data_IF_998386267780
#
_entry.id   IF_998386267780
#
_cell.length_a   1.000
_cell.length_b   1.000
_cell.length_c   1.000
_cell.angle_alpha   90.00
_cell.angle_beta   90.00
_cell.angle_gamma   90.00
#
_symmetry.space_group_name_H-M   'P 1'
#
loop_
_entity.id
_entity.type
_entity.pdbx_description
1 polymer ?
#
# COMPACT_ATOMS: atom_id res chain seq x y z
N UNK A 1 9.39 2.12 17.16
CA UNK A 1 10.13 1.03 17.31
C UNK A 1 10.38 0.37 18.23
N UNK A 2 10.94 0.73 19.25
CA UNK A 2 11.26 -0.74 20.35
C UNK A 2 9.91 -1.46 20.88
N UNK A 3 8.58 -1.02 21.16
CA UNK A 3 7.44 -2.12 21.06
C UNK A 3 7.42 -2.41 19.63
N UNK A 4 7.56 -2.20 18.60
CA UNK A 4 7.34 -3.66 17.22
C UNK A 4 8.64 -4.20 16.96
N UNK A 5 9.76 -3.41 17.40
CA UNK A 5 10.85 -4.93 17.72
C UNK A 5 10.62 -6.53 19.03
N UNK A 6 10.32 -5.62 20.42
CA UNK A 6 9.93 -6.60 21.09
C UNK A 6 8.74 -7.09 20.74
N UNK A 7 7.85 -6.94 19.75
CA UNK A 7 6.84 -7.81 19.32
C UNK A 7 6.96 -8.82 18.85
N UNK A 8 8.07 -8.80 17.96
CA UNK A 8 8.75 -9.53 16.81
C UNK A 8 9.46 -11.18 17.27
N UNK A 9 10.25 -10.13 18.42
CA UNK A 9 10.89 -10.89 19.51
C UNK A 9 10.25 -12.17 20.60
N UNK A 10 9.00 -11.09 20.64
CA UNK A 10 8.22 -12.61 21.27
C UNK A 10 7.09 -13.07 20.85
N UNK A 11 7.38 -13.13 18.95
CA UNK A 11 6.45 -13.75 18.42
C UNK A 11 6.89 -14.79 17.89
N UNK A 12 8.41 -14.75 18.12
CA UNK A 12 9.38 -15.38 17.21
C UNK A 12 9.25 -16.98 18.75
N UNK A 13 8.62 -16.40 19.74
CA UNK A 13 8.88 -17.18 20.71
C UNK A 13 7.31 -18.33 20.97
N UNK A 14 6.06 -17.14 20.62
CA UNK A 14 5.23 -17.66 20.62
C UNK A 14 4.57 -17.12 19.47
N UNK A 15 4.30 -17.78 18.56
CA UNK A 15 3.50 -17.34 17.21
C UNK A 15 2.24 -17.03 17.14
N UNK A 16 1.21 -17.47 18.22
CA UNK A 16 -0.09 -17.21 18.22
C UNK A 16 -0.34 -15.90 18.58
N UNK A 17 1.04 -14.79 18.86
CA UNK A 17 1.21 -13.56 19.06
C UNK A 17 0.62 -12.62 17.27
N UNK A 18 1.30 -13.53 16.47
CA UNK A 18 1.11 -13.07 14.88
C UNK A 18 -0.15 -13.41 14.44
N UNK A 19 -1.27 -14.42 15.34
CA UNK A 19 -2.49 -14.80 14.87
C UNK A 19 -3.62 -13.50 15.48
N UNK A 20 -3.47 -13.13 16.94
CA UNK A 20 -3.21 -11.75 17.24
C UNK A 20 -3.47 -10.37 16.79
N UNK A 21 -2.60 -10.88 16.28
CA UNK A 21 -2.23 -9.38 15.09
C UNK A 21 -3.05 -8.94 14.48
N UNK A 22 -2.86 -10.05 13.12
CA UNK A 22 -4.31 -9.99 12.18
C UNK A 22 -5.46 -10.15 12.81
N UNK A 23 -6.17 -10.60 14.05
CA UNK A 23 -6.79 -10.54 14.76
C UNK A 23 -7.42 -8.70 14.21
N UNK A 24 -6.29 -8.33 15.11
CA UNK A 24 -6.74 -6.54 15.70
C UNK A 24 -6.68 -6.01 14.40
N UNK A 25 -5.99 -5.88 12.82
CA UNK A 25 -6.03 -5.82 12.30
C UNK A 25 -7.44 -6.04 11.34
N UNK A 26 -7.90 -7.37 11.35
CA UNK A 26 -9.07 -7.38 10.87
C UNK A 26 -10.45 -6.56 11.89
N UNK A 27 -10.20 -6.63 12.82
CA UNK A 27 -10.71 -5.47 13.70
C UNK A 27 -10.87 -3.95 13.39
N UNK A 28 -9.84 -3.68 12.59
CA UNK A 28 -9.72 -2.15 12.03
C UNK A 28 -10.97 -1.85 10.51
N UNK A 29 -10.07 -2.91 9.64
CA UNK A 29 -10.77 -3.20 8.79
C UNK A 29 -12.82 -3.19 8.91
N UNK A 30 -13.05 -3.84 9.66
CA UNK A 30 -14.47 -4.37 10.21
C UNK A 30 -15.04 -2.97 10.62
N UNK A 31 -14.10 -2.12 11.28
CA UNK A 31 -14.68 -0.60 11.77
C UNK A 31 -14.94 -1.29 13.53
N UNK A 32 -14.34 -1.88 14.30
CA UNK A 32 -14.24 -2.33 15.40
C UNK A 32 -14.02 -1.07 16.43
N UNK A 33 -14.68 -0.20 16.87
CA UNK A 33 -14.86 1.03 17.60
C UNK A 33 -13.60 1.12 18.55
N UNK A 34 -13.15 0.08 18.81
CA UNK A 34 -12.03 -0.04 19.25
C UNK A 34 -10.48 -0.02 19.16
N UNK A 35 -10.58 -0.78 18.17
CA UNK A 35 -9.45 -1.31 17.23
C UNK A 35 -9.32 -0.22 16.59
N UNK A 36 -10.10 0.89 15.83
CA UNK A 36 -10.23 2.29 15.26
C UNK A 36 -9.93 3.05 16.18
N UNK A 37 -10.11 3.06 17.42
CA UNK A 37 -9.73 4.48 17.86
C UNK A 37 -8.22 4.34 18.55
N UNK A 38 -7.84 3.20 18.78
CA UNK A 38 -6.03 2.75 18.95
C UNK A 38 -5.71 2.93 17.63
N UNK A 39 -6.09 2.65 16.89
CA UNK A 39 -5.68 3.17 14.78
C UNK A 39 -5.17 4.23 14.51
N UNK A 40 -6.73 5.34 15.29
CA UNK A 40 -6.22 6.53 15.05
C UNK A 40 -5.48 7.46 15.63
N UNK A 41 -5.60 7.00 17.16
CA UNK A 41 -4.57 7.62 17.90
C UNK A 41 -2.88 7.16 17.69
N UNK A 42 -2.64 6.41 16.85
CA UNK A 42 -1.38 5.85 16.86
C UNK A 42 -1.03 6.49 15.46
N UNK A 43 -1.95 6.78 14.46
CA UNK A 43 -1.92 8.12 12.80
C UNK A 43 -1.90 9.00 14.03
N UNK A 44 -2.57 9.92 14.43
CA UNK A 44 -2.30 10.88 15.05
C UNK A 44 -0.80 11.38 15.72
N UNK A 45 -0.31 10.37 16.21
CA UNK A 45 0.95 10.42 17.39
C UNK A 45 2.21 10.74 16.13
N UNK A 46 2.15 9.55 15.04
CA UNK A 46 3.09 9.20 14.17
C UNK A 46 3.23 10.47 12.52
N UNK A 47 1.50 11.26 12.62
CA UNK A 47 1.72 12.02 11.97
C UNK A 47 2.00 13.30 12.58
N UNK A 48 2.18 13.66 13.72
CA UNK A 48 2.58 14.56 14.84
C UNK A 48 4.10 14.93 14.61
N UNK A 49 4.70 13.39 14.92
CA UNK A 49 6.30 12.85 14.97
C UNK A 49 6.85 13.38 13.24
N UNK A 50 6.39 13.02 12.50
CA UNK A 50 6.38 12.74 10.91
C UNK A 50 6.54 14.37 10.60
N UNK A 51 5.56 15.48 11.26
CA UNK A 51 5.27 16.64 10.81
C UNK A 51 6.61 17.54 11.54
N UNK A 52 6.65 17.03 12.17
CA UNK A 52 8.41 17.97 12.89
C UNK A 52 9.52 17.83 11.51
N UNK A 53 9.63 16.44 10.95
CA UNK A 53 10.39 16.07 9.80
C UNK A 53 10.01 16.71 8.81
N UNK A 54 9.09 16.77 8.74
CA UNK A 54 8.25 17.69 7.02
C UNK A 54 8.89 19.11 7.64
N UNK A 55 8.62 19.96 8.32
CA UNK A 55 8.93 21.35 8.63
C UNK A 55 10.01 21.82 8.56
N UNK A 56 11.19 20.89 8.91
CA UNK A 56 12.48 20.80 8.82
C UNK A 56 12.92 20.84 7.41
N UNK A 57 11.91 20.22 6.20
CA UNK A 57 12.76 19.72 5.08
C UNK A 57 11.91 21.06 4.20
N UNK A 58 11.21 21.54 4.68
CA UNK A 58 9.99 23.11 4.26
C UNK A 58 8.42 22.25 2.87
N UNK A 59 8.82 20.98 3.35
CA UNK A 59 7.60 19.69 3.24
C UNK A 59 5.91 20.28 3.48
N UNK A 60 5.23 20.17 2.39
CA UNK A 60 3.94 20.44 2.61
C UNK A 60 3.07 19.71 2.01
N UNK A 61 2.18 18.99 2.49
CA UNK A 61 1.16 17.87 1.54
C UNK A 61 -0.33 18.65 1.75
N UNK A 62 -1.13 18.71 0.30
CA UNK A 62 -2.36 19.02 0.13
C UNK A 62 -2.95 18.18 0.81
N UNK A 63 -3.01 16.63 0.85
CA UNK A 63 -3.21 15.81 1.45
C UNK A 63 -2.71 14.44 2.31
N UNK A 64 -3.55 14.25 2.91
CA UNK A 64 -3.29 12.79 3.59
C UNK A 64 -3.80 11.56 3.78
N UNK A 65 -4.55 11.27 2.59
CA UNK A 65 -5.20 10.51 2.15
C UNK A 65 -4.71 9.36 2.04
N UNK A 66 -4.12 8.20 3.09
CA UNK A 66 -3.41 7.10 3.38
C UNK A 66 -4.14 5.88 2.88
N UNK A 67 -3.48 5.13 3.00
CA UNK A 67 -4.32 3.85 2.11
C UNK A 67 -6.04 3.26 2.86
N UNK A 68 -6.03 3.62 4.13
CA UNK A 68 -7.19 3.26 4.97
C UNK A 68 -8.43 4.18 4.20
N UNK A 69 -7.88 5.65 4.03
CA UNK A 69 -8.96 6.34 2.74
C UNK A 69 -9.20 5.55 1.73
N UNK A 70 -8.70 4.30 0.87
CA UNK A 70 -9.56 3.83 -0.09
C UNK A 70 -10.23 2.67 0.47
N UNK A 71 -10.52 2.03 1.23
CA UNK A 71 -10.82 0.83 1.65
C UNK A 71 -12.11 0.77 1.30
N UNK A 72 -13.18 1.97 0.88
CA UNK A 72 -14.64 1.57 0.78
C UNK A 72 -14.78 2.54 -0.58
N UNK A 73 -13.63 2.28 -1.66
CA UNK A 73 -13.79 2.60 -3.06
C UNK A 73 -13.15 1.65 -4.00
N UNK A 74 -12.72 0.51 -3.26
CA UNK A 74 -12.29 -0.94 -4.03
C UNK A 74 -13.40 -1.61 -4.54
N UNK A 75 -14.78 -1.78 -4.22
CA UNK A 75 -15.61 -2.60 -4.26
C UNK A 75 -16.01 -2.03 -5.71
N UNK A 76 -16.17 -0.76 -6.39
CA UNK A 76 -16.92 -0.36 -7.53
C UNK A 76 -15.36 -1.01 -8.34
N UNK A 77 -13.77 -1.03 -8.18
CA UNK A 77 -13.28 -1.30 -9.21
C UNK A 77 -13.20 -3.00 -9.21
N UNK A 78 -13.34 -3.74 -8.23
CA UNK A 78 -13.93 -5.25 -8.60
C UNK A 78 -15.13 -5.49 -9.49
N UNK A 79 -16.25 -4.61 -9.02
CA UNK A 79 -16.97 -5.11 -9.95
C UNK A 79 -17.00 -4.78 -11.44
N UNK A 80 -16.22 -3.47 -11.84
CA UNK A 80 -15.93 -3.30 -13.48
C UNK A 80 -15.15 -4.29 -14.08
N UNK A 81 -14.03 -4.90 -12.86
CA UNK A 81 -13.15 -5.78 -13.60
C UNK A 81 -13.86 -7.06 -13.54
N UNK A 82 -14.72 -7.71 -13.16
CA UNK A 82 -15.96 -8.31 -13.79
C UNK A 82 -16.45 -8.31 -14.06
N UNK A 83 -17.45 -7.12 -14.71
CA UNK A 83 -18.09 -6.62 -16.05
C UNK A 83 -17.27 -7.12 -16.98
N UNK A 84 -16.06 -6.14 -17.13
CA UNK A 84 -15.18 -6.68 -18.36
C UNK A 84 -14.70 -7.97 -18.79
N UNK A 85 -14.78 -8.78 -17.68
CA UNK A 85 -14.48 -10.06 -18.39
C UNK A 85 -13.08 -10.58 -17.81
N UNK A 86 -11.66 -8.99 -17.22
CA UNK A 86 -10.59 -9.43 -16.55
C UNK A 86 -10.36 -9.98 -15.46
N UNK A 87 -11.30 -10.72 -14.34
CA UNK A 87 -10.83 -10.88 -13.51
C UNK A 87 -11.44 -12.41 -13.42
N UNK A 88 -10.30 -12.99 -13.26
CA UNK A 88 -9.96 -14.56 -14.24
C UNK A 88 -9.58 -15.52 -12.29
N UNK A 89 -9.75 -16.50 -12.06
CA UNK A 89 -9.92 -17.51 -10.07
C UNK A 89 -8.27 -18.12 -11.21
N UNK A 90 -7.40 -18.15 -10.06
CA UNK A 90 -5.86 -18.75 -10.80
C UNK A 90 -5.41 -19.45 -9.68
N UNK A 91 -5.48 -20.41 -9.03
CA UNK A 91 -4.43 -20.90 -7.82
C UNK A 91 -5.28 -20.17 -6.58
N UNK A 92 -6.35 -20.38 -6.42
CA UNK A 92 -6.91 -19.54 -5.53
C UNK A 92 -6.92 -18.53 -5.22
N UNK A 93 -6.72 -18.05 -5.74
CA UNK A 93 -6.90 -15.83 -5.93
C UNK A 93 -7.61 -15.34 -7.23
N UNK A 94 -7.71 -14.56 -7.47
CA UNK A 94 -8.77 -13.60 -8.19
C UNK A 94 -7.76 -12.70 -9.39
N UNK A 95 -7.45 -12.92 -10.25
CA UNK A 95 -5.64 -11.92 -10.90
C UNK A 95 -6.46 -11.57 -12.15
N UNK A 96 -5.95 -10.20 -12.76
CA UNK A 96 -5.65 -10.05 -14.40
C UNK A 96 -4.64 -10.60 -14.72
N UNK A 97 -4.97 -11.40 -15.63
CA UNK A 97 -4.20 -12.13 -16.41
C UNK A 97 -3.20 -10.80 -17.47
N UNK A 98 -2.01 -11.49 -17.26
CA UNK A 98 -1.01 -10.26 -18.13
C UNK A 98 0.03 -11.24 -18.80
N UNK A 99 -0.14 -12.65 -19.02
CA UNK A 99 0.63 -12.96 -19.54
C UNK A 99 1.20 -12.74 -21.42
N UNK A 100 0.46 -11.87 -22.07
CA UNK A 100 0.76 -11.24 -23.23
C UNK A 100 1.55 -10.19 -23.03
N UNK A 101 1.73 -9.53 -21.84
CA UNK A 101 2.49 -8.41 -21.59
C UNK A 101 3.58 -9.02 -21.16
N UNK A 102 4.05 -10.30 -21.19
CA UNK A 102 5.65 -10.66 -20.70
C UNK A 102 5.55 -10.61 -18.80
N UNK A 103 4.54 -10.51 -18.66
CA UNK A 103 4.07 -10.54 -16.72
C UNK A 103 3.58 -11.27 -15.73
N UNK A 104 3.60 -11.59 -14.58
CA UNK A 104 3.06 -12.34 -14.05
C UNK A 104 1.53 -11.75 -14.02
N UNK A 105 0.74 -12.69 -13.65
CA UNK A 105 -0.89 -12.29 -13.28
C UNK A 105 -0.52 -10.62 -12.55
N UNK A 106 -1.24 -10.18 -12.38
CA UNK A 106 -1.55 -9.16 -10.99
C UNK A 106 -2.62 -9.47 -10.44
N UNK A 107 -2.85 -9.65 -9.01
CA UNK A 107 -3.51 -10.51 -8.10
C UNK A 107 -4.35 -8.87 -7.30
N UNK A 108 -5.37 -9.05 -7.59
CA UNK A 108 -6.75 -7.98 -7.57
C UNK A 108 -7.16 -8.66 -5.53
N UNK A 109 -7.63 -10.20 -5.83
CA UNK A 109 -8.51 -10.56 -4.61
C UNK A 109 -7.55 -12.06 -4.22
N UNK A 110 -7.68 -12.02 -3.11
CA UNK A 110 -7.53 -13.72 -2.32
C UNK A 110 -9.01 -14.29 -2.63
N UNK A 111 -8.59 -15.85 -2.36
CA UNK A 111 -9.69 -16.87 -2.36
C UNK A 111 -11.25 -16.40 -1.59
N UNK A 112 -11.13 -16.01 -0.38
CA UNK A 112 -12.31 -15.36 0.55
C UNK A 112 -12.45 -13.92 0.22
N UNK A 113 -11.89 -13.49 -0.66
CA UNK A 113 -12.48 -12.28 -1.19
C UNK A 113 -11.72 -10.89 -0.66
N UNK A 114 -11.08 -11.06 0.34
CA UNK A 114 -10.06 -10.25 1.11
C UNK A 114 -9.13 -9.46 -0.62
N UNK A 115 -9.32 -8.14 -0.28
CA UNK A 115 -8.85 -7.49 -1.50
C UNK A 115 -7.14 -7.28 -1.10
N UNK A 116 -6.18 -6.84 -2.18
CA UNK A 116 -4.83 -6.93 -2.51
C UNK A 116 -4.15 -5.60 -2.49
N UNK A 117 -3.40 -5.57 -2.41
CA UNK A 117 -2.32 -3.99 -2.79
C UNK A 117 -2.87 -3.47 -3.95
N UNK A 118 -2.62 -4.47 -5.07
CA UNK A 118 -3.05 -3.27 -6.36
C UNK A 118 -4.34 -3.24 -6.39
N UNK A 119 -5.34 -3.79 -5.77
CA UNK A 119 -6.78 -3.54 -6.19
C UNK A 119 -6.89 -2.21 -5.41
N UNK A 120 -6.11 -2.27 -4.05
CA UNK A 120 -6.13 -0.56 -3.54
C UNK A 120 -5.62 1.01 -3.95
N UNK A 121 -4.15 0.34 -4.86
CA UNK A 121 -4.06 1.22 -5.84
C UNK A 121 -4.71 1.46 -7.20
N UNK A 122 -5.15 0.92 -7.64
CA UNK A 122 -5.94 0.83 -8.83
C UNK A 122 -7.33 2.30 -8.17
N UNK A 123 -7.92 1.64 -7.08
CA UNK A 123 -8.78 2.40 -6.44
C UNK A 123 -8.54 3.80 -5.80
N UNK A 124 -7.37 4.00 -5.69
CA UNK A 124 -6.52 5.38 -5.26
C UNK A 124 -6.31 5.70 -6.52
N UNK A 125 -5.82 5.65 -7.78
CA UNK A 125 -5.58 6.41 -9.14
C UNK A 125 -6.67 6.55 -9.55
N UNK A 126 -7.81 5.92 -9.54
CA UNK A 126 -9.71 6.35 -10.29
C UNK A 126 -9.58 7.51 -9.22
N UNK A 127 -10.08 7.14 -8.03
CA UNK A 127 -10.23 8.54 -6.89
C UNK A 127 -9.73 9.76 -7.20
N UNK A 128 -8.12 9.77 -7.27
CA UNK A 128 -7.03 10.94 -7.98
C UNK A 128 -7.77 11.31 -9.30
N UNK A 129 -7.36 10.70 -10.21
CA UNK A 129 -8.45 11.38 -11.81
C UNK A 129 -9.68 11.77 -11.21
N UNK A 130 -10.05 11.28 -10.55
CA UNK A 130 -11.87 11.77 -10.39
C UNK A 130 -11.38 13.04 -9.73
N UNK A 131 -10.89 13.29 -9.04
CA UNK A 131 -11.10 14.09 -7.90
C UNK A 131 -9.86 15.47 -8.47
N UNK A 132 -8.71 15.18 -8.57
CA UNK A 132 -7.69 16.27 -8.99
C UNK A 132 -8.04 16.36 -10.89
N UNK A 133 -8.24 15.52 -11.29
CA UNK A 133 -7.90 15.63 -12.82
C UNK A 133 -6.73 16.18 -13.29
N UNK A 134 -6.05 14.98 -12.53
CA UNK A 134 -4.09 15.19 -12.68
C UNK A 134 -4.24 14.98 -14.55
N UNK A 135 -2.91 15.98 -14.96
CA UNK A 135 -2.23 15.73 -15.83
C UNK A 135 -1.03 14.28 -15.80
N UNK A 136 -0.82 14.51 -14.60
CA UNK A 136 -0.09 12.90 -14.28
C UNK A 136 0.06 12.60 -12.92
N UNK A 137 -0.06 11.05 -12.52
CA UNK A 137 0.16 10.34 -10.98
C UNK A 137 1.71 10.06 -11.19
N UNK A 138 2.39 10.64 -10.16
CA UNK A 138 3.80 10.28 -10.20
C UNK A 138 3.93 9.66 -8.80
N UNK A 139 4.25 8.11 -8.78
CA UNK A 139 4.62 7.17 -7.69
C UNK A 139 5.70 7.56 -7.05
N UNK A 140 6.15 7.96 -6.42
CA UNK A 140 7.72 8.06 -5.84
C UNK A 140 7.64 7.26 -4.79
N UNK A 141 8.08 5.82 -5.28
CA UNK A 141 8.11 4.37 -4.42
C UNK A 141 9.45 3.85 -4.91
N UNK A 142 10.61 3.38 -4.37
CA UNK A 142 11.26 2.40 -4.52
C UNK A 142 11.56 1.55 -4.95
N UNK A 143 12.53 1.35 -5.93
CA UNK A 143 12.15 0.43 -7.14
C UNK A 143 11.98 -1.07 -6.94
N UNK A 144 12.00 -1.81 -6.31
CA UNK A 144 11.50 -3.00 -5.20
C UNK A 144 9.72 -2.96 -5.84
N UNK A 145 9.36 -2.28 -6.05
CA UNK A 145 7.76 -2.08 -6.50
C UNK A 145 8.08 -2.20 -7.64
N UNK A 146 8.90 -1.67 -8.97
CA UNK A 146 8.86 -1.75 -9.98
C UNK A 146 7.81 -2.47 -10.81
N UNK A 147 7.90 -3.79 -10.44
CA UNK A 147 6.95 -5.07 -11.00
C UNK A 147 5.52 -4.66 -10.35
N UNK A 148 4.73 -4.32 -9.59
CA UNK A 148 4.05 -4.41 -8.76
C UNK A 148 3.35 -2.60 -9.75
N UNK A 149 4.31 -1.64 -9.39
CA UNK A 149 3.31 -0.53 -10.58
C UNK A 149 3.39 -1.05 -11.97
N UNK A 150 3.73 -1.75 -12.42
CA UNK A 150 4.04 -2.07 -14.04
C UNK A 150 2.88 -3.16 -14.14
N UNK A 151 2.35 -3.81 -13.36
CA UNK A 151 1.50 -4.96 -13.16
C UNK A 151 -0.17 -4.09 -13.02
N UNK A 152 -0.38 -2.96 -12.25
CA UNK A 152 -1.55 -2.55 -11.89
C UNK A 152 -2.13 -1.13 -13.03
N UNK A 153 -0.42 -0.53 -13.41
CA UNK A 153 -1.01 0.16 -14.60
C UNK A 153 -1.25 -0.42 -15.85
N UNK A 154 -0.88 -1.36 -15.98
CA UNK A 154 -1.16 -2.18 -17.14
C UNK A 154 -2.56 -2.90 -16.78
N UNK A 155 -3.03 -3.43 -15.70
CA UNK A 155 -4.47 -3.58 -15.67
C UNK A 155 -5.93 -2.39 -15.82
N UNK A 156 -5.54 -1.52 -15.22
CA UNK A 156 -5.90 0.16 -15.84
C UNK A 156 -5.83 0.30 -17.49
N UNK A 157 -4.93 0.27 -18.03
CA UNK A 157 -4.89 0.37 -19.92
C UNK A 157 -5.49 -1.03 -19.82
N UNK A 158 -6.05 -2.10 -19.50
CA UNK A 158 -6.75 -3.27 -19.92
C UNK A 158 -8.61 -3.15 -19.93
N UNK A 159 -8.62 -2.45 -18.64
CA UNK A 159 -9.78 -2.03 -18.12
C UNK A 159 -10.52 -0.87 -19.34
N UNK A 160 -9.25 -0.59 -20.29
CA UNK A 160 -9.65 0.93 -21.54
C UNK A 160 -9.71 2.29 -21.12
N UNK A 161 -8.99 2.25 -19.88
CA UNK A 161 -8.97 3.72 -19.76
C UNK A 161 -7.19 4.57 -19.92
N UNK A 162 -7.33 5.36 -21.19
CA UNK A 162 -6.81 6.20 -21.98
C UNK A 162 -5.44 7.14 -20.92
N UNK A 163 -6.34 7.45 -19.80
CA UNK A 163 -4.80 8.39 -18.73
C UNK A 163 -4.16 7.06 -17.84
N UNK A 164 -4.14 5.84 -18.25
CA UNK A 164 -3.26 5.09 -17.48
C UNK A 164 -1.88 5.26 -18.10
N UNK A 165 -1.87 5.55 -19.80
CA UNK A 165 -0.33 6.43 -20.03
C UNK A 165 0.18 7.92 -19.01
N UNK A 166 -0.56 8.03 -18.23
CA UNK A 166 -0.36 9.80 -17.59
C UNK A 166 -0.14 8.98 -15.90
N UNK A 167 0.09 7.74 -15.63
CA UNK A 167 0.55 6.88 -14.00
C UNK A 167 1.91 6.59 -14.72
N UNK A 168 2.97 7.40 -13.67
CA UNK A 168 4.02 6.84 -13.76
C UNK A 168 5.29 6.55 -12.53
N UNK A 169 5.60 5.62 -12.40
CA UNK A 169 6.63 5.31 -10.88
C UNK A 169 8.28 6.19 -11.51
N UNK A 170 8.06 6.79 -10.14
CA UNK A 170 9.16 7.13 -10.20
C UNK A 170 10.26 6.82 -9.11
N UNK A 171 10.88 5.27 -9.57
CA UNK A 171 11.84 4.43 -8.70
C UNK A 171 13.00 5.67 -8.09
N UNK A 172 13.01 5.26 -6.83
CA UNK A 172 14.94 5.59 -6.01
C UNK A 172 15.04 4.00 -5.58
N UNK A 173 16.25 4.33 -4.86
CA UNK A 173 16.84 3.28 -4.17
C UNK A 173 16.69 3.29 -3.07
N UNK A 174 17.20 2.30 -2.36
CA UNK A 174 17.49 1.60 -1.27
C UNK A 174 18.35 2.65 -0.52
N UNK A 175 18.33 3.31 0.74
CA UNK A 175 19.37 3.69 1.99
C UNK A 175 19.86 2.37 2.78
N UNK A 176 20.99 2.13 3.07
CA UNK A 176 21.84 0.90 3.67
C UNK A 176 22.76 2.58 4.09
N UNK A 177 23.20 1.78 5.30
CA UNK A 177 24.13 1.91 6.72
C UNK A 177 25.20 1.11 6.17
N UNK A 178 26.75 1.57 6.77
CA UNK A 178 27.93 0.60 6.29
C UNK A 178 27.37 -0.55 5.77
N UNK A 179 27.03 -0.77 4.33
CA UNK A 179 26.70 -1.91 3.56
C UNK A 179 25.45 -2.74 4.07
N UNK A 180 24.74 -2.38 4.97
CA UNK A 180 23.73 -3.26 5.24
C UNK A 180 22.22 -2.28 4.90
N UNK A 181 21.28 -3.25 4.96
CA UNK A 181 20.10 -2.82 4.44
C UNK A 181 19.17 -2.08 6.18
N UNK A 182 18.54 -1.21 5.88
CA UNK A 182 17.86 -0.92 7.50
C UNK A 182 16.83 -1.73 7.61
N UNK A 183 16.43 -2.52 8.69
CA UNK A 183 15.42 -2.80 9.07
C UNK A 183 14.72 -2.45 10.43
N UNK A 184 13.24 -2.27 10.08
CA UNK A 184 13.01 -1.97 11.27
C UNK A 184 12.50 -2.96 12.43
N UNK A 185 12.43 -4.23 11.72
CA UNK A 185 12.16 -5.48 12.85
C UNK A 185 13.26 -5.87 13.50
N UNK A 186 14.56 -5.76 13.03
CA UNK A 186 15.50 -5.49 13.60
C UNK A 186 16.22 -4.43 14.58
N UNK A 187 15.13 -3.38 14.50
CA UNK A 187 15.68 -2.25 15.12
C UNK A 187 17.09 -1.67 14.33
N UNK A 188 17.79 -1.60 12.92
CA UNK A 188 18.61 -1.16 12.53
C UNK A 188 18.01 -0.19 11.55
N UNK A 189 18.12 0.94 12.48
CA UNK A 189 17.89 2.32 11.29
C UNK A 189 18.35 3.30 11.83
N UNK A 190 17.93 4.34 10.93
CA UNK A 190 18.67 5.54 11.11
C UNK A 190 17.54 6.37 10.75
N UNK A 191 17.29 7.77 11.82
CA UNK A 191 16.13 8.51 11.58
C UNK A 191 16.75 9.53 10.95
N UNK A 192 15.54 10.15 10.06
CA UNK A 192 15.64 11.19 8.72
C UNK A 192 16.59 12.22 9.68
N UNK A 193 16.23 12.64 10.80
CA UNK A 193 16.72 13.63 11.76
C UNK A 193 17.72 13.90 12.64
N UNK A 194 18.42 12.37 12.11
CA UNK A 194 19.89 12.21 12.79
C UNK A 194 20.87 12.14 10.96
N UNK A 195 20.16 12.91 10.15
CA UNK A 195 20.32 12.79 8.62
C UNK A 195 20.63 14.18 8.55
N UNK A 196 19.78 14.81 8.99
CA UNK A 196 19.16 16.70 8.66
C UNK A 196 20.36 17.57 9.92
#
# INVERSE_FOLDING_TARGET
TALYVRFHQEAEKDPSLEDEGRLWFKKIEDNDPKATEIFNWFKEITLKDAQRVYDMLGVKFDSYAGESFYNDKMQPIIDELREKGLLVESQGAYVVDLEEDNMPPCLILKKDGATLYATRDIAAAFYRKKTYHFYKDLYVVAYQQNLHFKQWFKVVEKMGYEWSKDLEHVPFGMVSYEGRALSTREGYVVYLDELL
#
